data_IF_084480754554
#
_entry.id   IF_084480754554
#
_cell.length_a   1.000
_cell.length_b   1.000
_cell.length_c   1.000
_cell.angle_alpha   90.00
_cell.angle_beta   90.00
_cell.angle_gamma   90.00
#
_symmetry.space_group_name_H-M   'P 1'
#
loop_
_entity.id
_entity.type
_entity.pdbx_description
1 polymer ?
#
# COMPACT_ATOMS: atom_id res chain seq x y z
N UNK A 1 1.53 26.32 -1.18
CA UNK A 1 0.54 25.88 -1.80
C UNK A 1 0.77 25.22 -2.89
N UNK A 2 1.66 25.65 -3.81
CA UNK A 2 2.40 25.22 -5.05
C UNK A 2 3.47 23.59 -4.48
N UNK A 3 4.11 23.89 -3.39
CA UNK A 3 4.88 23.17 -3.09
C UNK A 3 4.46 21.59 -2.74
N UNK A 4 2.89 22.14 -2.04
CA UNK A 4 1.99 21.04 -1.66
C UNK A 4 1.34 19.59 -3.13
N UNK A 5 1.41 20.64 -3.63
CA UNK A 5 0.44 20.34 -5.27
C UNK A 5 1.55 19.50 -5.79
N UNK A 6 2.96 19.80 -5.84
CA UNK A 6 4.38 19.25 -6.42
C UNK A 6 4.21 18.01 -5.70
N UNK A 7 4.42 18.07 -4.60
CA UNK A 7 4.69 16.56 -3.42
C UNK A 7 3.62 16.12 -3.82
N UNK A 8 2.30 16.26 -3.67
CA UNK A 8 1.20 15.52 -3.52
C UNK A 8 1.26 14.66 -5.02
N UNK A 9 1.51 15.04 -6.40
CA UNK A 9 1.58 14.67 -7.49
C UNK A 9 2.77 13.45 -7.55
N UNK A 10 3.98 14.13 -6.82
CA UNK A 10 5.12 12.94 -6.72
C UNK A 10 4.53 11.95 -5.59
N UNK A 11 3.82 11.85 -4.89
CA UNK A 11 3.35 10.90 -4.15
C UNK A 11 2.09 10.30 -4.90
N UNK A 12 1.38 10.80 -5.39
CA UNK A 12 0.26 9.87 -6.30
C UNK A 12 1.14 9.11 -7.41
N UNK A 13 2.32 9.66 -7.83
CA UNK A 13 3.29 8.42 -8.47
C UNK A 13 3.78 7.83 -8.12
N UNK A 14 4.56 7.51 -6.98
CA UNK A 14 4.85 6.62 -6.26
C UNK A 14 3.63 5.62 -5.52
N UNK A 15 2.34 6.27 -5.76
CA UNK A 15 1.37 5.83 -5.32
C UNK A 15 1.11 4.38 -5.95
N UNK A 16 0.71 5.18 -7.38
CA UNK A 16 0.32 4.10 -8.58
C UNK A 16 1.39 3.21 -8.89
N UNK A 17 2.86 3.37 -8.99
CA UNK A 17 3.77 2.51 -9.12
C UNK A 17 3.69 1.85 -7.80
N UNK A 18 3.52 1.88 -6.87
CA UNK A 18 3.05 0.86 -5.66
C UNK A 18 1.95 0.00 -6.04
N UNK A 19 0.78 0.37 -6.44
CA UNK A 19 -0.22 -0.74 -6.58
C UNK A 19 0.15 -1.01 -7.72
N UNK A 20 0.75 -0.66 -8.48
CA UNK A 20 1.26 -1.74 -10.06
C UNK A 20 1.89 -2.79 -9.96
N UNK A 21 2.75 -2.27 -9.08
CA UNK A 21 4.13 -3.45 -8.53
C UNK A 21 3.73 -4.59 -7.91
N UNK A 22 2.95 -4.12 -6.45
CA UNK A 22 1.94 -4.89 -6.20
C UNK A 22 1.39 -6.16 -6.66
N UNK A 23 0.35 -5.78 -7.54
CA UNK A 23 -0.61 -6.28 -8.39
C UNK A 23 0.71 -7.67 -9.18
N UNK A 24 1.35 -7.02 -9.37
CA UNK A 24 2.65 -7.57 -10.72
C UNK A 24 3.33 -8.90 -9.75
N UNK A 25 3.81 -8.33 -8.71
CA UNK A 25 4.59 -9.00 -7.29
C UNK A 25 3.69 -10.00 -6.83
N UNK A 26 3.08 -11.80 -7.41
CA UNK A 26 2.27 -12.52 -6.94
C UNK A 26 3.19 -13.49 -6.05
N UNK A 27 3.28 -13.90 -4.81
CA UNK A 27 3.87 -14.77 -3.86
C UNK A 27 3.46 -16.17 -4.26
N UNK A 28 2.14 -16.29 -4.84
CA UNK A 28 2.41 -18.09 -5.34
C UNK A 28 1.31 -18.57 -4.12
N UNK A 29 0.56 -17.36 -3.74
CA UNK A 29 -1.01 -17.61 -2.30
C UNK A 29 -1.82 -17.69 -3.69
N UNK A 30 -3.00 -18.61 -3.23
CA UNK A 30 -4.19 -18.48 -4.51
C UNK A 30 -4.92 -17.60 -3.53
N UNK A 31 -4.68 -16.83 -2.58
CA UNK A 31 -6.11 -15.69 -2.19
C UNK A 31 -5.63 -14.76 -2.87
N UNK A 32 -4.51 -14.42 -3.42
CA UNK A 32 -3.86 -13.50 -3.86
C UNK A 32 -4.68 -12.50 -5.03
N UNK A 33 -5.70 -11.63 -5.27
CA UNK A 33 -6.07 -11.71 -6.07
C UNK A 33 -5.80 -9.67 -6.67
N UNK A 34 -5.83 -9.18 -7.58
CA UNK A 34 -5.92 -7.97 -8.22
C UNK A 34 -6.92 -6.83 -6.93
N UNK A 35 -7.90 -7.45 -6.57
CA UNK A 35 -9.03 -5.95 -5.82
C UNK A 35 -8.31 -6.58 -4.34
N UNK A 36 -7.50 -7.34 -4.02
CA UNK A 36 -7.15 -7.30 -2.77
C UNK A 36 -5.62 -7.19 -2.62
N UNK A 37 -4.68 -5.96 -3.44
CA UNK A 37 -3.32 -6.00 -3.42
C UNK A 37 -2.83 -5.18 -2.09
N UNK A 38 -3.91 -4.67 -1.32
CA UNK A 38 -3.47 -4.21 -0.17
C UNK A 38 -3.21 -4.96 1.26
N UNK A 39 -3.86 -6.24 1.02
CA UNK A 39 -4.04 -6.70 2.09
C UNK A 39 -2.50 -7.50 2.23
N UNK A 40 -1.69 -7.88 3.65
CA UNK A 40 -1.36 -8.23 4.20
C UNK A 40 -0.92 -10.06 4.00
N UNK A 41 0.24 -10.78 3.90
CA UNK A 41 -0.28 -12.13 3.53
C UNK A 41 -0.67 -12.67 4.37
N UNK A 42 -0.97 -12.33 6.26
CA UNK A 42 -1.70 -12.97 6.94
C UNK A 42 -3.46 -12.75 7.54
N UNK A 43 -3.45 -11.71 6.61
CA UNK A 43 -4.77 -11.42 6.56
C UNK A 43 -6.32 -12.66 5.96
N UNK A 44 -5.07 -12.97 4.72
CA UNK A 44 -5.96 -14.05 4.28
C UNK A 44 -5.87 -15.54 4.99
N UNK A 45 -7.39 -15.36 4.84
CA UNK A 45 -7.97 -16.99 5.00
C UNK A 45 -6.96 -18.26 4.89
N UNK A 46 -6.54 -19.26 6.09
CA UNK A 46 -5.99 -20.03 5.64
C UNK A 46 -6.57 -21.41 4.84
N UNK A 47 -6.13 -22.01 3.78
CA UNK A 47 -6.91 -22.84 3.23
C UNK A 47 -7.04 -24.14 3.24
N UNK A 48 -6.15 -24.48 4.22
CA UNK A 48 -5.81 -25.63 4.27
C UNK A 48 -6.54 -26.02 5.73
N UNK A 49 -7.40 -27.04 5.84
CA UNK A 49 -7.50 -27.75 7.25
C UNK A 49 -6.42 -28.76 8.02
N UNK A 50 -5.65 -28.63 7.86
CA UNK A 50 -4.38 -29.03 8.20
C UNK A 50 -3.63 -28.88 9.73
N UNK A 51 -3.43 -29.24 10.63
CA UNK A 51 -2.51 -28.96 11.96
C UNK A 51 -0.98 -28.42 10.83
N UNK A 52 -1.25 -27.06 10.96
CA UNK A 52 -0.07 -26.06 10.47
C UNK A 52 1.42 -27.29 9.84
N UNK A 53 1.54 -26.72 8.79
CA UNK A 53 2.95 -27.36 7.49
C UNK A 53 3.72 -25.94 7.15
N UNK A 54 4.84 -25.52 7.76
CA UNK A 54 5.46 -24.68 7.64
C UNK A 54 5.78 -24.45 5.86
N UNK A 55 5.10 -23.14 5.67
CA UNK A 55 6.19 -23.01 4.11
C UNK A 55 7.47 -22.97 3.52
N UNK A 56 7.70 -23.24 2.94
CA UNK A 56 9.29 -22.83 2.36
C UNK A 56 9.68 -21.85 2.23
N UNK A 57 11.06 -21.28 2.45
CA UNK A 57 11.88 -20.51 2.91
C UNK A 57 11.62 -19.18 1.72
N UNK A 58 11.42 -20.14 0.82
CA UNK A 58 11.45 -19.25 -0.60
C UNK A 58 10.13 -18.65 -0.59
N UNK A 59 8.61 -19.13 -0.25
CA UNK A 59 7.79 -18.49 -0.02
C UNK A 59 7.45 -17.40 0.89
N UNK A 60 8.13 -17.64 2.19
CA UNK A 60 8.25 -17.13 3.51
C UNK A 60 8.95 -15.53 3.08
N UNK A 61 10.07 -15.84 2.10
CA UNK A 61 10.91 -14.20 1.88
C UNK A 61 10.06 -13.78 0.71
N UNK A 62 9.66 -14.13 0.02
CA UNK A 62 8.06 -13.99 -0.98
C UNK A 62 7.07 -12.86 -0.64
N UNK A 63 7.05 -13.51 0.70
CA UNK A 63 5.54 -12.10 1.38
C UNK A 63 5.79 -11.69 2.30
N UNK A 64 6.86 -11.66 3.08
CA UNK A 64 7.70 -10.74 3.61
C UNK A 64 8.46 -9.38 2.34
N UNK A 65 8.85 -9.71 1.31
CA UNK A 65 9.00 -8.63 0.37
C UNK A 65 7.75 -8.05 0.28
N UNK A 66 6.62 -8.85 0.21
CA UNK A 66 5.52 -8.05 -0.66
C UNK A 66 4.44 -7.45 0.63
N UNK A 67 5.06 -8.09 1.64
CA UNK A 67 4.21 -6.89 2.91
C UNK A 67 5.47 -5.66 3.33
N UNK A 68 6.17 -5.77 3.04
CA UNK A 68 7.15 -4.23 2.83
C UNK A 68 6.57 -3.49 2.32
N UNK A 69 6.26 -3.94 0.85
CA UNK A 69 6.06 -3.20 -0.11
C UNK A 69 4.44 -2.83 0.21
N UNK A 70 3.30 -3.37 0.78
CA UNK A 70 2.20 -3.16 1.09
C UNK A 70 2.34 -2.39 2.41
N UNK A 71 3.35 -2.19 3.11
CA UNK A 71 3.78 -0.89 4.20
C UNK A 71 3.87 0.16 3.73
N UNK A 72 5.05 0.19 2.82
CA UNK A 72 5.38 1.68 1.83
C UNK A 72 3.85 1.85 1.33
N UNK A 73 2.74 1.07 0.68
CA UNK A 73 2.00 1.84 0.57
C UNK A 73 1.21 2.50 1.30
N UNK A 74 0.98 1.97 2.65
CA UNK A 74 0.61 2.42 3.40
C UNK A 74 0.85 3.71 4.48
N UNK A 75 2.86 4.13 4.04
CA UNK A 75 2.90 4.95 4.75
C UNK A 75 3.07 5.97 3.74
N UNK A 76 3.13 5.83 2.29
CA UNK A 76 2.54 6.78 1.69
C UNK A 76 1.48 7.25 1.40
N UNK A 77 0.33 6.40 1.43
CA UNK A 77 -0.74 6.94 1.79
C UNK A 77 -1.38 8.01 2.98
N UNK A 78 -0.45 8.18 3.85
CA UNK A 78 -0.71 8.61 5.28
C UNK A 78 0.07 10.34 4.57
N UNK A 79 1.39 10.17 4.12
CA UNK A 79 1.51 11.21 3.51
C UNK A 79 0.68 11.98 2.87
N UNK A 80 0.11 11.35 1.75
CA UNK A 80 -0.82 12.27 0.82
C UNK A 80 -1.77 12.78 1.96
N UNK A 81 -2.28 12.32 2.54
CA UNK A 81 -2.99 12.06 3.57
C UNK A 81 -3.03 13.40 4.54
N UNK A 82 -2.19 13.62 4.70
CA UNK A 82 -1.22 14.97 5.74
C UNK A 82 -1.19 16.43 4.57
N UNK A 83 -0.59 15.77 3.34
CA UNK A 83 -0.62 16.87 3.00
C UNK A 83 -1.93 17.21 1.95
N UNK A 84 -2.48 17.12 1.58
CA UNK A 84 -4.32 16.60 1.50
C UNK A 84 -4.84 18.17 2.83
N UNK A 85 -4.94 17.37 4.16
CA UNK A 85 -5.14 17.90 4.99
C UNK A 85 -4.81 19.66 5.18
N UNK A 86 -3.23 20.19 4.99
CA UNK A 86 -2.61 20.91 4.71
C UNK A 86 -2.68 21.48 3.54
N UNK A 87 -3.22 21.34 2.23
CA UNK A 87 -3.94 21.91 1.26
C UNK A 87 -5.15 22.50 1.87
N UNK A 88 -5.76 21.60 2.45
CA UNK A 88 -7.62 21.54 2.74
C UNK A 88 -7.23 23.15 3.42
N UNK A 89 -6.64 23.24 4.72
CA UNK A 89 -6.29 24.42 5.79
C UNK A 89 -5.92 25.99 5.37
N UNK A 90 -5.12 25.33 4.20
CA UNK A 90 -4.77 26.69 3.49
C UNK A 90 -5.67 27.25 2.28
N UNK A 91 -6.25 26.69 1.67
CA UNK A 91 -7.37 26.73 1.01
C UNK A 91 -8.72 27.43 1.69
N UNK A 92 -8.99 26.91 3.24
CA UNK A 92 -10.16 27.43 4.03
C UNK A 92 -9.20 28.86 4.55
N UNK A 93 -8.28 29.31 5.26
CA UNK A 93 -7.75 30.33 5.21
C UNK A 93 -7.94 31.57 4.18
N UNK A 94 -7.69 31.22 2.61
CA UNK A 94 -8.24 32.23 1.37
C UNK A 94 -9.47 32.13 1.25
N UNK A 95 -10.75 31.27 1.77
CA UNK A 95 -11.67 31.63 1.75
C UNK A 95 -12.27 32.43 2.98
N UNK A 96 -11.63 32.33 4.21
CA UNK A 96 -12.05 33.16 5.59
C UNK A 96 -11.59 34.24 5.62
N UNK A 97 -10.20 34.92 5.13
CA UNK A 97 -9.52 35.93 5.01
C UNK A 97 -9.31 36.65 3.81
#
# INVERSE_FOLDING_TARGET
>A
MIGNIILLMFFFIIWWYLVEYIKYYKTGDPEERDDNYWKFSYDFKPTKKEDFLPDSLDVLKRRRFRNRLVFLLYADLLVIFILLNSLASRILERIFN
#
